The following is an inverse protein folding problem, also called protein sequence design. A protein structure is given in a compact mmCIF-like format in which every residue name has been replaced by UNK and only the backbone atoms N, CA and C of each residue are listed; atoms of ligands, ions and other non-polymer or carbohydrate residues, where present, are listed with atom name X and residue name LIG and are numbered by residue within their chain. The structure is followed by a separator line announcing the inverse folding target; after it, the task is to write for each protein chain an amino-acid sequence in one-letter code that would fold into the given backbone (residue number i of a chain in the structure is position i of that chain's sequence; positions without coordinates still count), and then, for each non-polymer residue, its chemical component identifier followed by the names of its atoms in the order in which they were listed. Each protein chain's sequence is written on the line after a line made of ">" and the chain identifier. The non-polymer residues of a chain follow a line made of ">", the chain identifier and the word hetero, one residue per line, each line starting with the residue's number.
data_IF_944109144646
#
_entry.id   IF_944109144646
#
_cell.length_a   1.000
_cell.length_b   1.000
_cell.length_c   1.000
_cell.angle_alpha   90.00
_cell.angle_beta   90.00
_cell.angle_gamma   90.00
#
_symmetry.space_group_name_H-M   'P 1'
#
loop_
_entity.id
_entity.type
_entity.pdbx_description
1 polymer ?
#
# COMPACT_ATOMS: atom_id res chain seq x y z
N UNK A 1 -27.61 -9.87 -3.78
CA UNK A 1 -27.44 -8.81 -4.19
C UNK A 1 -26.58 -7.68 -3.99
N UNK A 2 -25.26 -7.85 -3.99
CA UNK A 2 -24.11 -7.39 -4.13
C UNK A 2 -22.83 -7.13 -5.12
N UNK A 3 -23.33 -6.76 -6.74
CA UNK A 3 -23.08 -6.99 -7.16
C UNK A 3 -22.47 -5.81 -8.32
N UNK A 4 -21.58 -5.24 -7.76
CA UNK A 4 -20.69 -4.04 -8.54
C UNK A 4 -19.86 -5.31 -9.10
N UNK A 5 -20.50 -5.53 -10.66
CA UNK A 5 -19.24 -6.52 -11.65
C UNK A 5 -18.38 -5.59 -12.00
N UNK A 6 -17.37 -6.29 -12.39
CA UNK A 6 -15.58 -5.42 -13.36
C UNK A 6 -16.77 -4.61 -14.22
N UNK A 7 -17.41 -4.84 -14.50
CA UNK A 7 -18.16 -4.14 -15.61
C UNK A 7 -18.66 -2.54 -15.16
N UNK A 8 -19.17 -2.76 -13.76
CA UNK A 8 -20.16 -1.49 -13.33
C UNK A 8 -18.88 -0.73 -13.09
N UNK A 9 -17.87 -1.23 -12.45
CA UNK A 9 -16.01 -0.64 -11.89
C UNK A 9 -15.40 0.14 -12.95
N UNK A 10 -15.26 -0.15 -13.81
CA UNK A 10 -15.03 -0.24 -14.83
C UNK A 10 -15.54 1.72 -15.69
N UNK A 11 -17.03 1.25 -15.48
CA UNK A 11 -17.55 2.67 -16.17
C UNK A 11 -17.90 3.53 -14.71
N UNK A 12 -17.47 3.16 -13.69
CA UNK A 12 -17.30 4.35 -12.44
C UNK A 12 -15.71 4.86 -12.49
N UNK A 13 -14.90 3.84 -12.76
CA UNK A 13 -13.46 4.26 -13.40
C UNK A 13 -12.89 5.46 -14.50
N UNK A 14 -13.95 5.31 -15.69
CA UNK A 14 -14.07 6.28 -16.36
C UNK A 14 -15.22 6.99 -16.29
N UNK A 15 -15.56 7.15 -15.51
CA UNK A 15 -16.46 8.82 -15.43
C UNK A 15 -15.40 9.39 -14.10
N UNK A 16 -14.31 9.00 -12.95
CA UNK A 16 -13.30 9.71 -12.09
C UNK A 16 -12.35 9.71 -12.81
N UNK A 17 -12.01 8.79 -13.85
CA UNK A 17 -11.01 9.34 -15.16
C UNK A 17 -10.99 10.46 -15.75
N UNK A 18 -12.22 11.35 -16.21
CA UNK A 18 -12.79 11.68 -16.95
C UNK A 18 -13.01 13.53 -16.23
N UNK A 19 -13.43 13.47 -14.62
CA UNK A 19 -13.28 14.24 -13.92
C UNK A 19 -11.78 14.43 -13.53
N UNK A 20 -10.79 13.36 -13.13
CA UNK A 20 -9.70 13.57 -12.33
C UNK A 20 -8.47 13.69 -13.49
N UNK A 21 -8.62 12.89 -14.50
CA UNK A 21 -7.71 12.54 -15.83
C UNK A 21 -6.85 11.29 -15.24
N UNK A 22 -6.26 10.46 -16.11
CA UNK A 22 -5.62 9.47 -16.24
C UNK A 22 -4.39 9.61 -15.59
N UNK A 23 -3.65 10.56 -15.47
CA UNK A 23 -2.36 11.32 -15.63
C UNK A 23 -2.00 11.61 -13.47
N UNK A 24 -3.31 12.26 -13.14
CA UNK A 24 -3.44 11.51 -11.62
C UNK A 24 -3.89 10.47 -10.80
N UNK A 25 -3.99 9.35 -11.57
CA UNK A 25 -3.86 8.21 -10.70
C UNK A 25 -2.53 7.56 -10.58
N UNK A 26 -1.73 7.63 -11.20
CA UNK A 26 -0.32 7.56 -11.01
C UNK A 26 0.38 8.36 -10.12
N UNK A 27 0.27 9.70 -9.87
CA UNK A 27 0.45 10.72 -8.96
C UNK A 27 -0.04 10.30 -7.87
N UNK A 28 -1.11 9.93 -7.60
CA UNK A 28 -1.79 9.24 -6.60
C UNK A 28 -1.39 8.09 -6.09
N UNK A 29 -1.32 7.00 -6.60
CA UNK A 29 -0.95 6.02 -6.26
C UNK A 29 0.37 5.89 -6.03
N UNK A 30 1.33 7.02 -6.05
CA UNK A 30 2.64 7.08 -5.92
C UNK A 30 3.30 7.64 -4.70
N UNK A 31 2.08 8.86 -4.49
CA UNK A 31 2.13 9.62 -2.98
C UNK A 31 1.31 8.26 -2.29
N UNK A 32 0.80 7.27 -1.96
CA UNK A 32 -0.33 6.66 -1.10
C UNK A 32 0.65 5.56 -1.04
N UNK A 33 1.27 5.10 -2.24
CA UNK A 33 2.17 4.10 -2.66
C UNK A 33 3.76 4.28 -1.45
N UNK A 34 3.87 5.26 -1.65
CA UNK A 34 5.30 6.33 -0.61
C UNK A 34 4.83 6.19 1.18
N UNK A 35 3.88 6.97 1.06
CA UNK A 35 2.94 6.78 2.51
C UNK A 35 2.86 5.50 3.52
N UNK A 36 2.58 4.36 2.36
CA UNK A 36 2.27 2.98 2.75
C UNK A 36 3.78 2.86 3.25
N UNK A 37 4.64 2.67 2.37
CA UNK A 37 5.93 2.02 2.46
C UNK A 37 6.06 2.62 3.84
N UNK A 38 6.51 4.27 4.26
CA UNK A 38 7.18 4.74 5.15
C UNK A 38 6.44 3.94 6.75
N UNK A 39 5.07 4.30 6.39
CA UNK A 39 4.35 3.74 7.59
C UNK A 39 4.69 2.05 7.71
N UNK A 40 5.31 1.63 6.84
CA UNK A 40 5.13 -0.23 6.74
C UNK A 40 6.72 -0.13 7.93
N UNK A 41 7.38 0.87 7.30
CA UNK A 41 8.87 0.96 8.04
C UNK A 41 8.87 1.53 9.16
N UNK A 42 8.46 2.30 9.50
CA UNK A 42 8.22 3.26 10.75
C UNK A 42 7.78 2.09 11.61
N UNK A 43 6.66 0.88 11.40
CA UNK A 43 5.51 0.03 12.08
C UNK A 43 6.79 -0.99 12.05
N UNK A 44 7.58 -1.17 11.37
CA UNK A 44 8.59 -2.45 11.53
C UNK A 44 9.97 -2.01 12.64
N UNK A 45 10.43 -1.04 12.65
CA UNK A 45 11.15 -0.35 13.59
C UNK A 45 10.68 -0.25 14.93
N UNK A 46 9.00 0.21 15.28
CA UNK A 46 8.25 0.36 16.53
C UNK A 46 8.29 -1.27 16.89
N UNK A 47 7.92 -2.05 15.81
CA UNK A 47 7.80 -3.81 16.41
C UNK A 47 9.22 -4.55 16.70
N UNK A 48 10.10 -3.93 16.30
CA UNK A 48 11.54 -4.63 16.58
C UNK A 48 12.01 -4.17 17.84
N UNK A 49 11.63 -2.40 17.65
CA UNK A 49 11.87 -1.74 19.81
C UNK A 49 10.96 -2.05 20.81
N UNK A 50 9.44 -2.47 20.29
CA UNK A 50 9.06 -3.29 21.36
C UNK A 50 9.17 -4.80 21.67
N UNK A 51 9.81 -5.39 20.86
CA UNK A 51 9.71 -6.77 20.56
C UNK A 51 11.36 -7.13 21.07
N UNK A 52 12.35 -6.28 21.49
CA UNK A 52 13.55 -6.08 21.59
C UNK A 52 14.62 -7.46 22.57
N UNK A 53 13.82 -8.83 22.23
CA UNK A 53 14.52 -9.99 22.70
C UNK A 53 14.24 -11.33 21.37
N UNK A 54 14.21 -11.65 21.00
CA UNK A 54 14.35 -13.17 20.11
C UNK A 54 14.85 -13.16 19.32
N UNK A 55 15.11 -12.36 17.97
CA UNK A 55 16.07 -12.64 16.57
C UNK A 55 17.29 -12.15 16.53
N UNK A 56 18.07 -12.20 17.30
CA UNK A 56 19.72 -12.03 16.73
C UNK A 56 20.47 -13.60 17.30
N UNK A 57 19.83 -14.98 16.37
CA UNK A 57 20.81 -15.86 16.68
C UNK A 57 20.34 -16.90 15.41
N UNK A 58 20.58 -16.56 14.21
CA UNK A 58 20.66 -17.68 13.14
C UNK A 58 21.00 -17.01 12.12
N UNK A 59 21.99 -16.83 11.38
CA UNK A 59 22.49 -16.89 9.66
C UNK A 59 24.10 -16.24 9.90
N UNK A 60 24.40 -15.55 11.01
CA UNK A 60 26.40 -15.62 11.18
C UNK A 60 27.29 -16.90 11.30
N UNK A 61 26.71 -17.66 11.09
CA UNK A 61 27.82 -19.18 11.38
C UNK A 61 27.06 -20.70 10.68
N UNK A 62 27.23 -20.73 9.67
CA UNK A 62 27.30 -22.02 8.63
C UNK A 62 28.14 -21.89 7.18
#
# INVERSE_FOLDING_TARGET
>A
MFGIGMQELVIILILALIIFGPGKLPDVGKAIGKSIREFKQASREITEDITGDDKEETEKKA
#
